data_IF_000608931321
#
_entry.id   IF_000608931321
#
_cell.length_a   1.000
_cell.length_b   1.000
_cell.length_c   1.000
_cell.angle_alpha   90.00
_cell.angle_beta   90.00
_cell.angle_gamma   90.00
#
_symmetry.space_group_name_H-M   'P 1'
#
loop_
_entity.id
_entity.type
_entity.pdbx_description
1 polymer ?
#
# COMPACT_ATOMS: atom_id res chain seq x y z
N UNK A 1 4.55 -2.36 21.13
CA UNK A 1 5.20 -1.19 19.91
C UNK A 1 4.67 -1.40 18.66
N UNK A 2 3.70 -0.51 18.43
CA UNK A 2 2.71 0.06 17.37
C UNK A 2 3.62 0.78 16.11
N UNK A 3 4.47 0.28 15.56
CA UNK A 3 5.08 2.16 15.17
C UNK A 3 4.16 1.97 13.81
N UNK A 4 3.02 3.30 14.19
CA UNK A 4 2.65 3.57 13.26
C UNK A 4 3.71 4.98 12.38
N UNK A 5 4.85 5.53 12.71
CA UNK A 5 5.66 6.62 12.45
C UNK A 5 6.12 6.37 10.89
N UNK A 6 6.41 5.14 10.47
CA UNK A 6 7.11 4.90 9.74
C UNK A 6 5.90 4.80 8.22
N UNK A 7 5.07 5.47 8.10
CA UNK A 7 3.68 5.28 7.29
C UNK A 7 3.99 5.94 6.16
N UNK A 8 4.17 5.41 4.63
CA UNK A 8 4.99 5.73 3.58
C UNK A 8 3.85 6.27 3.17
N UNK A 9 4.09 7.66 2.57
CA UNK A 9 3.15 8.58 2.13
C UNK A 9 2.33 8.09 0.68
N UNK A 10 1.31 7.30 0.07
CA UNK A 10 0.62 6.92 -0.94
C UNK A 10 -0.83 7.48 -1.35
N UNK A 11 -0.88 7.53 -2.67
CA UNK A 11 -2.13 7.78 -3.37
C UNK A 11 -3.29 6.43 -2.89
N UNK A 12 -4.62 6.79 -3.14
CA UNK A 12 -5.38 6.33 -3.04
C UNK A 12 -5.54 4.20 -3.57
N UNK A 13 -4.56 4.31 -4.30
CA UNK A 13 -4.46 2.92 -5.09
C UNK A 13 -3.07 2.62 -4.57
N UNK A 14 -2.52 2.94 -3.16
CA UNK A 14 -1.43 2.78 -2.89
C UNK A 14 0.00 2.96 -3.43
N UNK A 15 0.32 3.73 -4.42
CA UNK A 15 1.23 4.08 -5.19
C UNK A 15 2.04 4.84 -4.59
N UNK A 16 3.15 5.03 -4.28
CA UNK A 16 4.22 5.78 -3.89
C UNK A 16 4.30 7.21 -4.58
N UNK A 17 5.06 8.24 -4.12
CA UNK A 17 5.80 9.52 -5.07
C UNK A 17 6.66 8.62 -6.23
N UNK A 18 6.87 7.92 -5.60
CA UNK A 18 7.55 6.84 -6.94
C UNK A 18 6.84 6.10 -8.24
N UNK A 19 6.85 6.50 -9.24
CA UNK A 19 6.41 5.98 -10.36
C UNK A 19 6.41 4.36 -10.31
N UNK A 20 5.31 3.77 -10.41
CA UNK A 20 5.02 2.12 -10.67
C UNK A 20 5.79 1.77 -9.65
N UNK A 21 5.94 2.32 -8.64
CA UNK A 21 6.16 1.72 -7.30
C UNK A 21 4.95 1.96 -6.43
N UNK A 22 4.32 0.73 -5.69
CA UNK A 22 3.05 0.10 -4.90
C UNK A 22 3.58 -0.60 -3.68
N UNK A 23 2.99 0.13 -2.71
CA UNK A 23 3.30 -0.74 -1.25
C UNK A 23 1.72 -1.06 -0.64
N UNK A 24 1.79 -2.08 0.16
CA UNK A 24 1.13 -3.09 1.19
C UNK A 24 1.47 -3.68 1.94
N UNK A 25 0.64 -4.15 3.25
CA UNK A 25 0.34 -4.63 4.07
C UNK A 25 1.15 -3.76 4.96
N UNK A 26 1.58 -4.15 6.61
CA UNK A 26 2.13 -3.68 7.84
C UNK A 26 3.28 -3.03 7.77
N UNK A 27 4.20 -3.34 6.98
CA UNK A 27 5.40 -2.93 6.77
C UNK A 27 5.60 -1.65 6.04
N UNK A 28 4.40 -0.90 5.02
CA UNK A 28 4.15 0.14 4.32
C UNK A 28 3.77 1.22 5.49
N UNK A 29 3.13 0.91 6.64
CA UNK A 29 2.02 1.58 7.64
C UNK A 29 0.86 1.56 7.02
N UNK A 30 0.20 0.77 6.09
CA UNK A 30 -1.19 1.01 5.54
C UNK A 30 -1.98 0.51 5.95
N UNK A 31 -1.34 -1.09 6.87
CA UNK A 31 -2.48 -1.71 7.56
C UNK A 31 -1.93 -1.69 8.81
N UNK A 32 -2.69 -2.91 9.73
CA UNK A 32 -2.03 -3.54 11.65
C UNK A 32 -2.46 -4.76 11.53
N UNK A 33 -3.05 -5.71 10.57
CA UNK A 33 -3.36 -7.00 10.90
C UNK A 33 -3.57 -7.73 9.83
N UNK A 34 -3.54 -8.87 9.48
CA UNK A 34 -3.11 -9.83 8.65
C UNK A 34 -4.57 -9.66 7.58
N UNK A 35 -5.76 -9.49 7.98
CA UNK A 35 -6.79 -9.04 7.25
C UNK A 35 -6.53 -7.47 6.27
N UNK A 36 -6.14 -6.69 7.16
CA UNK A 36 -5.84 -5.27 6.62
C UNK A 36 -4.77 -5.25 5.66
N UNK A 37 -3.51 -6.08 5.75
CA UNK A 37 -2.27 -6.20 5.23
C UNK A 37 -2.67 -6.87 3.46
N UNK A 38 -4.16 -8.32 3.70
CA UNK A 38 -4.56 -8.36 2.38
C UNK A 38 -5.72 -7.70 1.63
N UNK A 39 -6.63 -6.78 2.45
CA UNK A 39 -7.12 -5.85 1.39
C UNK A 39 -6.38 -5.06 1.21
N UNK A 40 -5.01 -4.75 1.45
CA UNK A 40 -4.33 -3.53 0.94
C UNK A 40 -3.39 -3.92 -0.27
N UNK A 41 -3.32 -4.96 -0.44
CA UNK A 41 -2.64 -5.64 -1.17
C UNK A 41 -3.61 -5.93 -2.54
N UNK A 42 -4.30 -6.36 -1.94
CA UNK A 42 -5.75 -6.68 -3.67
C UNK A 42 -5.79 -5.14 -4.12
N UNK A 43 -5.53 -3.81 -3.10
CA UNK A 43 -5.72 -2.17 -3.39
C UNK A 43 -4.67 -2.02 -4.23
N UNK A 44 -3.54 -2.10 -3.93
CA UNK A 44 -1.98 -2.31 -4.45
C UNK A 44 -2.73 -3.01 -6.09
N UNK A 45 -2.31 -4.05 -6.09
CA UNK A 45 -3.04 -5.04 -7.30
C UNK A 45 -3.72 -4.34 -8.30
N UNK A 46 -4.98 -3.86 -8.03
CA UNK A 46 -6.03 -2.70 -8.69
C UNK A 46 -5.22 -2.08 -9.15
N UNK A 47 -4.57 -0.95 -8.36
CA UNK A 47 -3.65 0.18 -8.82
C UNK A 47 -2.92 -0.13 -9.83
N UNK A 48 -2.21 -1.56 -9.83
CA UNK A 48 -0.92 -1.63 -11.15
C UNK A 48 -1.94 -2.04 -12.43
N UNK A 49 -2.95 -2.56 -12.12
CA UNK A 49 -3.75 -3.54 -13.45
C UNK A 49 -4.28 -2.06 -13.68
N UNK A 50 -4.89 -0.79 -13.21
CA UNK A 50 -5.46 0.46 -13.48
C UNK A 50 -4.53 1.05 -14.54
N UNK A 51 -3.40 0.92 -14.34
CA UNK A 51 -2.38 1.92 -14.28
C UNK A 51 -1.78 1.10 -15.65
N UNK A 52 -2.35 1.78 -16.77
CA UNK A 52 -1.93 1.39 -18.00
C UNK A 52 -0.01 1.50 -18.40
N UNK A 53 0.66 1.00 -18.56
CA UNK A 53 1.75 0.42 -19.25
C UNK A 53 1.81 0.21 -20.25
#
# INVERSE_FOLDING_TARGET
MKLRSSKIKTSKNLETGIEGLFVAGDGAGVSGNIVGAAATGIIAARGILEKNV
#
